data_IF_432736732597
#
_entry.id   IF_432736732597
#
_cell.length_a   1.000
_cell.length_b   1.000
_cell.length_c   1.000
_cell.angle_alpha   90.00
_cell.angle_beta   90.00
_cell.angle_gamma   90.00
#
_symmetry.space_group_name_H-M   'P 1'
#
loop_
_entity.id
_entity.type
_entity.pdbx_description
1 polymer ?
#
# COMPACT_ATOMS: atom_id res chain seq x y z
N UNK A 1 -7.26 -14.54 -13.09
CA UNK A 1 -6.38 -13.80 -13.94
C UNK A 1 -6.50 -12.19 -13.19
N UNK A 2 -7.55 -11.75 -13.05
CA UNK A 2 -7.81 -10.29 -12.52
C UNK A 2 -7.28 -9.90 -10.77
N UNK A 3 -6.98 -11.25 -10.29
CA UNK A 3 -5.99 -11.12 -9.01
C UNK A 3 -4.41 -10.38 -9.17
N UNK A 4 -4.09 -11.40 -10.75
CA UNK A 4 -2.39 -11.81 -10.60
C UNK A 4 -1.75 -10.26 -11.17
N UNK A 5 -3.07 -9.55 -11.97
CA UNK A 5 -2.10 -8.33 -12.64
C UNK A 5 -2.55 -7.24 -11.00
N UNK A 6 -3.04 -7.37 -10.13
CA UNK A 6 -3.11 -6.53 -8.96
C UNK A 6 -1.83 -6.36 -8.40
N UNK A 7 -1.29 -7.84 -8.08
CA UNK A 7 0.32 -7.91 -7.74
C UNK A 7 1.23 -7.34 -8.36
N UNK A 8 1.08 -6.87 -9.86
CA UNK A 8 2.09 -5.94 -10.01
C UNK A 8 2.58 -5.25 -8.76
N UNK A 9 4.00 -5.49 -8.51
CA UNK A 9 4.74 -4.76 -7.58
C UNK A 9 4.07 -3.75 -7.32
N UNK A 10 3.73 -3.17 -6.33
CA UNK A 10 3.63 -1.62 -5.79
C UNK A 10 4.17 -0.79 -6.45
N UNK A 11 4.56 0.13 -6.99
CA UNK A 11 6.07 0.34 -7.39
C UNK A 11 6.74 1.17 -6.50
N UNK A 12 8.20 1.26 -6.79
CA UNK A 12 9.04 1.34 -4.97
C UNK A 12 8.46 2.90 -4.49
N UNK A 13 8.06 3.76 -5.68
CA UNK A 13 7.50 5.16 -5.24
C UNK A 13 6.28 5.07 -4.52
N UNK A 14 4.88 4.31 -4.72
CA UNK A 14 3.90 3.75 -3.63
C UNK A 14 4.44 2.69 -2.93
N UNK A 15 5.22 2.02 -2.64
CA UNK A 15 6.06 1.37 -1.14
C UNK A 15 6.39 2.10 -0.15
N UNK A 16 7.30 3.83 -0.70
CA UNK A 16 7.95 4.44 -0.22
C UNK A 16 6.89 5.37 0.35
N UNK A 17 5.81 5.90 -0.11
CA UNK A 17 4.45 6.42 0.51
C UNK A 17 3.78 5.55 1.52
N UNK A 18 3.61 4.39 1.83
CA UNK A 18 2.86 3.52 2.50
C UNK A 18 3.99 3.22 3.51
N UNK A 19 5.07 3.11 3.87
CA UNK A 19 5.98 3.36 4.46
C UNK A 19 5.89 4.89 5.28
N UNK A 20 6.01 5.66 4.89
CA UNK A 20 5.75 7.06 5.34
C UNK A 20 4.63 7.58 5.87
N UNK A 21 3.35 7.08 5.19
CA UNK A 21 2.00 6.99 5.96
C UNK A 21 2.19 6.88 6.85
N UNK A 22 2.58 5.09 7.26
CA UNK A 22 2.69 4.50 8.38
C UNK A 22 3.50 5.06 9.30
N UNK A 23 4.59 5.55 9.26
CA UNK A 23 5.52 6.23 10.12
C UNK A 23 4.81 7.90 10.64
N UNK A 24 3.98 8.14 9.51
CA UNK A 24 2.84 9.55 10.00
C UNK A 24 1.95 9.22 11.27
N UNK A 25 1.49 7.61 11.42
CA UNK A 25 1.04 7.46 12.08
C UNK A 25 -0.54 7.31 11.59
N UNK A 26 -0.37 7.49 9.97
CA UNK A 26 -1.74 6.79 9.40
C UNK A 26 -2.17 5.69 9.59
N UNK A 27 -3.29 5.71 9.43
CA UNK A 27 -4.66 4.55 9.58
C UNK A 27 -4.19 3.61 7.84
N UNK A 28 -4.03 2.76 7.56
CA UNK A 28 -4.06 1.88 6.16
C UNK A 28 -4.85 2.17 5.45
N UNK A 29 -6.16 2.87 6.07
CA UNK A 29 -7.52 2.73 5.30
C UNK A 29 -7.21 4.32 4.89
N UNK A 30 -6.32 5.41 5.57
CA UNK A 30 -6.23 6.62 5.02
C UNK A 30 -5.51 6.72 4.04
N UNK A 31 -4.00 5.77 3.99
CA UNK A 31 -2.97 5.79 2.82
C UNK A 31 -3.80 4.96 1.79
N UNK A 32 -4.84 4.20 2.05
CA UNK A 32 -5.02 3.75 1.12
C UNK A 32 -5.90 4.36 0.13
N UNK A 33 -6.50 5.33 0.95
CA UNK A 33 -7.45 6.68 0.06
C UNK A 33 -6.59 7.36 -0.46
N UNK A 34 -5.92 7.95 0.06
CA UNK A 34 -4.53 8.91 -0.65
C UNK A 34 -3.70 8.46 -1.65
N UNK A 35 -3.45 7.29 -1.67
CA UNK A 35 -3.01 6.43 -2.83
C UNK A 35 -3.50 5.42 -4.16
N UNK A 36 -5.41 6.07 -3.51
CA UNK A 36 -6.25 5.24 -4.30
C UNK A 36 -5.91 3.55 -4.46
N UNK A 37 -5.38 3.29 -3.46
CA UNK A 37 -5.17 1.87 -3.75
C UNK A 37 -5.96 0.77 -2.72
N UNK A 38 -6.06 -0.28 -2.86
CA UNK A 38 -6.57 -1.32 -2.02
C UNK A 38 -6.28 -1.31 -0.42
N UNK A 39 -7.23 -1.24 0.40
CA UNK A 39 -6.25 -1.34 1.78
C UNK A 39 -5.58 -2.91 1.92
N UNK A 40 -6.34 -3.90 1.56
CA UNK A 40 -5.15 -4.75 1.44
C UNK A 40 -3.88 -4.99 0.43
N UNK A 41 -3.47 -4.33 -0.32
CA UNK A 41 -2.27 -3.66 -1.04
C UNK A 41 -1.54 -2.86 0.10
N UNK A 42 -1.64 -2.24 1.10
CA UNK A 42 -1.07 -1.55 2.13
C UNK A 42 -0.51 -2.47 3.19
N UNK A 43 -1.87 -3.19 3.37
CA UNK A 43 -1.40 -4.39 4.93
C UNK A 43 -0.29 -5.13 4.04
N UNK A 44 -0.37 -5.54 3.71
CA UNK A 44 0.44 -6.42 2.60
C UNK A 44 1.52 -6.15 2.36
N UNK A 45 2.22 -4.77 2.31
CA UNK A 45 3.05 -4.32 2.36
C UNK A 45 4.33 -4.36 3.42
N UNK A 46 2.50 -3.39 4.42
CA UNK A 46 3.52 -3.49 5.68
C UNK A 46 4.03 -4.70 6.47
N UNK A 47 3.48 -6.01 6.06
CA UNK A 47 3.66 -7.44 6.33
C UNK A 47 5.07 -7.76 5.58
N UNK A 48 5.34 -7.10 4.75
CA UNK A 48 6.67 -7.35 4.00
C UNK A 48 7.54 -6.44 4.58
N UNK A 49 7.65 -5.70 5.14
CA UNK A 49 9.00 -5.01 6.10
C UNK A 49 9.18 -5.49 7.02
#
# INVERSE_FOLDING_TARGET
LKLYEIMKDLTPKTRGAIIYGKKCRQSGHTIAKNLGCSKTAVYNTLKRL
#
